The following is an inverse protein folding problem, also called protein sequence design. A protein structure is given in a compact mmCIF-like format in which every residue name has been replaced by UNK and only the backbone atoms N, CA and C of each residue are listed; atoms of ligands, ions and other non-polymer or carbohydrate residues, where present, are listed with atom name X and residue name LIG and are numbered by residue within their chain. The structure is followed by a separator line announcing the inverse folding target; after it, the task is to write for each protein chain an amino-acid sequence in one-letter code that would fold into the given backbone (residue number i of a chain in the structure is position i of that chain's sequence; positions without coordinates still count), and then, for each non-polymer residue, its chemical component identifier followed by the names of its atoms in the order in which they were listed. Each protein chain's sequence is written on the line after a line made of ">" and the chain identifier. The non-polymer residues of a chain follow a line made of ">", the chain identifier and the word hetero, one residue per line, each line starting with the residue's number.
data_IF_517918678363
#
_entry.id   IF_517918678363
#
_cell.length_a   1.000
_cell.length_b   1.000
_cell.length_c   1.000
_cell.angle_alpha   90.00
_cell.angle_beta   90.00
_cell.angle_gamma   90.00
#
_symmetry.space_group_name_H-M   'P 1'
#
loop_
_entity.id
_entity.type
_entity.pdbx_description
1 polymer ?
#
# COMPACT_ATOMS: atom_id res chain seq x y z
N UNK A 1 -18.53 -23.17 8.38
CA UNK A 1 -17.31 -22.72 8.61
C UNK A 1 -17.81 -21.49 8.89
N UNK A 2 -17.06 -20.68 9.68
CA UNK A 2 -16.66 -19.05 10.26
C UNK A 2 -15.82 -18.57 8.68
N UNK A 3 -16.38 -18.13 7.78
CA UNK A 3 -15.63 -17.23 6.93
C UNK A 3 -14.74 -16.73 7.45
N UNK A 4 -13.29 -16.59 6.68
CA UNK A 4 -11.85 -15.98 7.29
C UNK A 4 -11.99 -14.29 7.09
N UNK A 5 -11.48 -13.70 8.04
CA UNK A 5 -11.59 -12.17 7.77
C UNK A 5 -11.09 -11.63 6.74
N UNK A 6 -9.87 -12.34 5.79
CA UNK A 6 -9.22 -12.03 4.74
C UNK A 6 -10.57 -12.23 3.44
N UNK A 7 -11.53 -13.42 3.61
CA UNK A 7 -12.72 -13.21 2.37
C UNK A 7 -13.85 -12.42 2.68
N UNK A 8 -13.87 -11.90 4.31
CA UNK A 8 -14.80 -10.79 4.57
C UNK A 8 -14.29 -9.43 3.59
N UNK A 9 -13.04 -9.26 4.03
CA UNK A 9 -12.43 -7.72 3.32
C UNK A 9 -12.65 -8.39 1.67
N UNK A 10 -12.44 -9.08 1.26
CA UNK A 10 -12.76 -9.24 0.01
C UNK A 10 -14.01 -9.34 -0.72
N UNK A 11 -14.75 -9.55 0.05
CA UNK A 11 -16.55 -9.12 -0.38
C UNK A 11 -16.89 -7.93 -0.40
N UNK A 12 -16.31 -7.40 0.95
CA UNK A 12 -16.65 -5.49 1.16
C UNK A 12 -15.70 -4.92 -0.34
N UNK A 13 -14.74 -5.04 -0.61
CA UNK A 13 -13.92 -4.25 -1.59
C UNK A 13 -14.50 -4.61 -3.05
N UNK A 14 -14.87 -5.73 -2.79
CA UNK A 14 -15.46 -6.33 -4.10
C UNK A 14 -16.90 -5.51 -4.33
N UNK A 15 -17.77 -4.76 -3.59
CA UNK A 15 -18.86 -4.19 -3.36
C UNK A 15 -18.64 -3.15 -3.81
N UNK A 16 -17.67 -2.45 -2.88
CA UNK A 16 -16.68 -1.14 -3.04
C UNK A 16 -16.71 -0.86 -4.75
N UNK A 17 -16.11 -1.86 -5.51
CA UNK A 17 -15.68 -1.56 -6.97
C UNK A 17 -17.04 -1.43 -7.76
N UNK A 18 -17.68 -2.99 -7.38
CA UNK A 18 -19.29 -2.81 -8.12
C UNK A 18 -19.85 -1.79 -8.01
N UNK A 19 -20.22 -1.20 -6.64
CA UNK A 19 -21.07 0.32 -6.92
C UNK A 19 -20.64 1.25 -7.11
N UNK A 20 -19.29 1.63 -7.74
CA UNK A 20 -18.61 2.91 -7.81
C UNK A 20 -18.16 3.75 -6.25
N UNK A 21 -18.36 2.99 -5.27
CA UNK A 21 -18.00 3.75 -3.93
C UNK A 21 -16.54 3.30 -3.41
N UNK A 22 -16.00 2.72 -4.00
CA UNK A 22 -14.56 2.55 -3.90
C UNK A 22 -13.88 3.81 -5.02
N UNK A 23 -14.08 4.08 -5.92
CA UNK A 23 -13.82 5.00 -6.55
C UNK A 23 -14.29 6.45 -5.86
N UNK A 24 -15.73 6.85 -5.62
CA UNK A 24 -16.40 7.75 -5.10
C UNK A 24 -15.52 8.31 -3.54
N UNK A 25 -14.96 7.01 -2.51
CA UNK A 25 -14.60 7.35 -1.57
C UNK A 25 -12.69 7.44 -1.38
N UNK A 26 -12.58 6.43 -2.65
CA UNK A 26 -10.51 6.68 -2.67
C UNK A 26 -10.28 7.26 -3.63
N UNK A 27 -10.93 7.59 -4.40
CA UNK A 27 -10.25 7.63 -5.87
C UNK A 27 -10.72 9.09 -6.91
N UNK A 28 -11.42 9.97 -6.27
CA UNK A 28 -12.09 10.95 -6.93
C UNK A 28 -11.08 11.93 -6.89
N UNK A 29 -9.89 12.74 -7.78
CA UNK A 29 -9.43 13.65 -7.63
C UNK A 29 -10.40 14.86 -7.12
N UNK A 30 -10.02 15.36 -5.84
CA UNK A 30 -10.07 16.89 -5.32
C UNK A 30 -9.06 17.19 -4.60
N UNK A 31 -9.39 18.76 -4.29
CA UNK A 31 -8.35 19.36 -3.82
C UNK A 31 -8.07 18.82 -1.97
N UNK A 32 -9.27 18.30 -1.52
CA UNK A 32 -9.25 17.50 -0.55
C UNK A 32 -8.31 16.23 0.02
N UNK A 33 -8.53 15.19 -1.31
CA UNK A 33 -7.98 13.75 -1.45
C UNK A 33 -6.16 14.42 -1.40
N UNK A 34 -6.05 15.46 -2.23
CA UNK A 34 -4.59 15.87 -2.96
C UNK A 34 -3.91 16.37 -1.50
N UNK A 35 -4.31 17.23 -0.72
CA UNK A 35 -4.25 17.65 0.86
C UNK A 35 -3.93 16.62 1.89
N UNK A 36 -5.09 15.61 1.54
CA UNK A 36 -4.79 14.11 2.53
C UNK A 36 -3.64 13.40 2.20
N UNK A 37 -3.26 12.96 0.66
CA UNK A 37 -1.97 12.73 0.36
C UNK A 37 -0.88 12.96 0.84
N UNK A 38 -0.78 14.50 0.14
CA UNK A 38 0.04 15.94 0.65
C UNK A 38 0.60 15.32 2.01
N UNK A 39 -0.09 15.69 2.90
CA UNK A 39 -0.34 15.66 4.32
C UNK A 39 0.70 14.40 5.00
N UNK A 40 -0.46 13.21 4.34
CA UNK A 40 0.43 11.84 4.84
C UNK A 40 1.66 11.48 4.48
N UNK A 41 1.90 11.82 2.83
CA UNK A 41 3.69 11.96 2.38
C UNK A 41 4.37 12.75 3.58
N UNK A 42 4.02 14.11 3.74
CA UNK A 42 5.04 14.72 5.32
C UNK A 42 5.11 14.00 6.40
N UNK A 43 3.95 13.82 6.99
CA UNK A 43 4.10 12.52 7.67
C UNK A 43 4.82 11.59 8.00
N UNK A 44 5.22 10.91 6.62
CA UNK A 44 5.66 9.73 6.77
C UNK A 44 7.34 10.45 7.11
N UNK A 45 7.81 11.27 6.61
CA UNK A 45 9.39 11.68 6.09
C UNK A 45 9.46 12.68 7.63
N UNK A 46 8.46 12.73 8.16
CA UNK A 46 8.89 13.85 10.00
C UNK A 46 9.08 12.27 10.39
N UNK A 47 8.36 11.17 10.50
CA UNK A 47 8.18 9.65 11.34
C UNK A 47 10.06 9.32 11.49
N UNK A 48 10.13 9.15 9.78
CA UNK A 48 11.34 8.48 9.64
C UNK A 48 12.36 9.38 10.20
N UNK A 49 12.75 10.93 9.76
CA UNK A 49 13.43 11.25 10.74
C UNK A 49 13.79 11.59 11.74
N UNK A 50 12.85 11.47 12.50
CA UNK A 50 12.25 11.40 13.74
C UNK A 50 13.24 9.48 14.73
N UNK A 51 13.01 9.07 13.74
CA UNK A 51 13.77 8.11 13.78
C UNK A 51 14.79 7.66 13.51
N UNK A 52 15.40 8.38 12.92
CA UNK A 52 17.20 8.37 12.25
C UNK A 52 16.76 7.74 10.97
N UNK A 53 15.80 7.08 10.29
CA UNK A 53 15.51 6.48 9.56
C UNK A 53 15.70 7.20 8.12
N UNK A 54 16.77 7.87 7.87
CA UNK A 54 16.86 8.74 6.60
C UNK A 54 17.70 8.04 5.19
N UNK A 55 18.14 6.79 5.70
CA UNK A 55 18.86 6.55 5.00
C UNK A 55 18.00 5.50 4.12
N UNK A 56 16.83 5.19 3.53
CA UNK A 56 16.08 4.12 3.32
C UNK A 56 16.42 3.50 2.17
N UNK A 57 17.87 3.65 1.54
CA UNK A 57 18.57 2.56 0.61
C UNK A 57 18.95 1.11 1.52
N UNK A 58 19.46 1.47 2.73
CA UNK A 58 19.47 0.34 3.60
C UNK A 58 18.28 -0.44 4.74
N UNK A 59 17.43 -0.13 4.27
CA UNK A 59 16.24 -0.94 4.92
C UNK A 59 15.21 -1.80 3.80
N UNK A 60 15.00 -2.87 4.86
CA UNK A 60 13.84 -3.48 3.88
C UNK A 60 12.67 -2.58 4.21
N UNK A 61 11.82 -3.16 3.47
CA UNK A 61 10.40 -2.01 3.64
C UNK A 61 9.53 -2.96 3.28
N UNK A 62 8.60 -3.22 4.50
CA UNK A 62 6.89 -3.46 4.26
C UNK A 62 6.04 -2.98 4.52
N UNK A 63 5.08 -2.51 3.51
CA UNK A 63 3.78 -1.97 3.69
C UNK A 63 2.30 -2.82 3.75
N UNK A 64 1.70 -3.38 5.08
CA UNK A 64 0.92 -4.23 5.37
C UNK A 64 -0.57 -3.27 4.10
N UNK A 65 -0.99 -3.96 3.39
CA UNK A 65 -2.02 -3.79 3.02
C UNK A 65 -1.95 -2.34 1.95
N UNK A 66 -0.85 -2.80 1.26
CA UNK A 66 -0.25 -1.96 0.22
C UNK A 66 -1.41 -1.14 -0.56
N UNK A 67 -2.39 -1.70 -0.81
CA UNK A 67 -3.49 -1.51 -1.89
C UNK A 67 -2.66 -1.90 -3.32
N UNK A 68 -2.65 -0.22 -3.95
CA UNK A 68 -1.88 0.04 -5.16
C UNK A 68 -0.27 0.50 -5.01
N UNK A 69 0.30 0.08 -3.78
CA UNK A 69 1.61 0.40 -3.86
C UNK A 69 2.01 1.82 -4.29
N UNK A 70 1.25 2.85 -3.62
CA UNK A 70 1.17 4.09 -4.04
C UNK A 70 2.46 5.02 -2.86
N UNK A 71 2.50 4.18 -1.20
CA UNK A 71 3.08 4.78 -0.36
C UNK A 71 4.88 4.26 -0.90
N UNK A 72 4.67 2.60 -0.92
CA UNK A 72 6.05 2.04 -1.51
C UNK A 72 6.30 2.88 -2.69
N UNK A 73 5.57 3.52 -3.44
CA UNK A 73 6.19 4.29 -5.23
C UNK A 73 6.65 5.36 -4.38
N UNK A 74 6.06 6.33 -3.54
CA UNK A 74 6.56 7.11 -2.67
C UNK A 74 8.19 7.41 -1.66
N UNK A 75 8.19 5.92 -1.32
CA UNK A 75 9.31 5.96 -0.50
C UNK A 75 10.37 5.83 -1.49
N UNK A 76 10.51 4.72 -2.38
CA UNK A 76 10.98 4.35 -3.72
C UNK A 76 11.78 6.56 -3.88
N UNK A 77 10.65 7.00 -4.06
CA UNK A 77 11.23 8.00 -4.59
C UNK A 77 12.45 8.94 -3.17
N UNK A 78 12.18 8.77 -2.66
CA UNK A 78 12.94 9.11 -1.22
C UNK A 78 13.96 8.39 -1.38
N UNK A 79 14.31 7.05 -1.68
CA UNK A 79 15.34 6.72 -1.79
C UNK A 79 15.59 5.26 -1.23
N UNK A 80 14.52 4.88 -1.25
CA UNK A 80 14.42 3.12 -1.08
C UNK A 80 14.77 2.44 -2.16
N UNK A 81 15.38 1.19 -2.13
CA UNK A 81 15.43 0.34 -2.94
C UNK A 81 14.30 -0.46 -3.06
N UNK A 82 14.00 -0.20 -4.51
CA UNK A 82 12.88 -0.67 -5.11
C UNK A 82 12.95 -2.88 -4.61
N UNK A 83 13.51 -3.61 -4.97
CA UNK A 83 14.06 -4.90 -4.52
C UNK A 83 13.76 -4.93 -3.09
N UNK A 84 14.03 -4.10 -2.24
CA UNK A 84 13.62 -4.37 -1.35
C UNK A 84 12.10 -3.84 -0.53
N UNK A 85 11.47 -3.84 -1.42
CA UNK A 85 9.96 -3.33 -1.00
C UNK A 85 9.19 -4.60 -1.00
N UNK A 86 8.37 -4.98 0.00
CA UNK A 86 7.41 -5.67 0.07
C UNK A 86 6.09 -5.20 0.23
N UNK A 87 5.09 -5.83 -0.61
CA UNK A 87 3.22 -4.92 -0.31
C UNK A 87 3.10 -6.21 -0.67
N UNK A 88 2.17 -6.92 0.83
CA UNK A 88 1.16 -7.92 0.53
C UNK A 88 -0.20 -7.17 0.70
N UNK A 89 -1.29 -7.34 -0.16
CA UNK A 89 -2.84 -7.14 -0.30
C UNK A 89 -3.47 -8.33 -0.29
N UNK A 90 -5.18 -8.11 0.20
CA UNK A 90 -5.64 -9.47 0.55
C UNK A 90 -6.46 -8.87 -0.78
N UNK A 91 -6.17 -8.13 -1.98
CA UNK A 91 -6.58 -7.89 -3.12
C UNK A 91 -6.14 -8.21 -4.21
N UNK A 92 -6.34 -9.49 -4.81
CA UNK A 92 -5.20 -10.07 -6.29
C UNK A 92 -5.36 -8.48 -6.95
N UNK A 93 -5.95 -7.81 -7.34
CA UNK A 93 -5.63 -6.47 -8.34
C UNK A 93 -4.96 -5.39 -8.30
N UNK A 94 -5.50 -5.55 -6.71
CA UNK A 94 -4.29 -4.15 -6.55
C UNK A 94 -2.96 -5.12 -6.21
N UNK A 95 -2.61 -6.04 -5.73
CA UNK A 95 -1.07 -6.50 -5.53
C UNK A 95 -0.92 -6.67 -7.31
N UNK A 96 -1.24 -6.95 -8.45
CA UNK A 96 -0.78 -6.70 -9.34
C UNK A 96 -0.78 -5.39 -9.76
N UNK A 97 -1.82 -3.95 -9.54
CA UNK A 97 -1.65 -2.96 -9.71
C UNK A 97 0.02 -2.24 -9.35
N UNK A 98 0.68 -2.47 -7.89
CA UNK A 98 1.59 -2.63 -7.22
C UNK A 98 2.46 -3.23 -8.27
N UNK A 99 2.30 -4.44 -8.36
CA UNK A 99 4.04 -4.78 -9.37
C UNK A 99 3.92 -4.16 -10.65
N UNK A 100 2.65 -3.82 -10.94
CA UNK A 100 3.03 -2.89 -12.49
C UNK A 100 3.87 -1.61 -12.32
N UNK A 101 3.77 -0.95 -11.34
CA UNK A 101 4.59 0.03 -10.66
C UNK A 101 5.76 0.34 -10.23
N UNK A 102 5.63 -1.14 -9.80
CA UNK A 102 7.25 -0.89 -8.97
C UNK A 102 7.54 -2.69 -9.47
N UNK A 103 8.20 -3.04 -10.57
CA UNK A 103 8.21 -4.07 -10.81
C UNK A 103 9.86 -5.10 -10.66
N UNK A 104 10.36 -4.36 -9.95
CA UNK A 104 11.30 -5.18 -8.91
C UNK A 104 10.77 -5.49 -7.69
N UNK A 105 9.70 -4.84 -7.44
CA UNK A 105 9.12 -4.52 -5.76
C UNK A 105 8.79 -6.13 -5.70
N UNK A 106 8.33 -7.00 -4.55
CA UNK A 106 7.70 -7.92 -4.29
C UNK A 106 6.36 -8.17 -3.90
N UNK A 107 5.31 -7.89 -4.78
CA UNK A 107 4.08 -7.45 -4.42
C UNK A 107 3.06 -8.75 -4.63
N UNK A 108 1.85 -9.07 -3.49
CA UNK A 108 1.49 -10.40 -3.50
C UNK A 108 0.03 -10.47 -2.86
N UNK A 109 -1.03 -11.26 -3.44
CA UNK A 109 -2.47 -11.40 -3.07
C UNK A 109 -2.12 -12.38 -1.44
N UNK A 110 -2.13 -11.44 -0.31
CA UNK A 110 -1.73 -12.34 0.60
C UNK A 110 -2.59 -12.14 1.84
N UNK A 111 -2.93 -13.26 2.82
CA UNK A 111 -3.01 -12.54 4.32
C UNK A 111 -1.80 -12.10 4.93
N UNK A 112 -1.70 -10.78 5.38
CA UNK A 112 -0.69 -10.52 5.82
C UNK A 112 -0.12 -10.80 7.60
N UNK A 113 -1.35 -11.61 8.31
CA UNK A 113 -1.22 -12.74 9.69
C UNK A 113 -0.54 -13.82 9.14
N UNK A 114 -0.23 -14.08 7.88
CA UNK A 114 0.72 -15.41 7.71
C UNK A 114 1.68 -15.50 7.60
N UNK A 115 2.34 -14.17 7.24
CA UNK A 115 3.58 -13.84 6.70
C UNK A 115 4.79 -13.95 7.94
N UNK A 116 6.20 -14.41 7.39
CA UNK A 116 7.18 -15.24 8.33
C UNK A 116 7.99 -14.10 9.31
N UNK A 117 7.40 -12.95 9.42
CA UNK A 117 8.12 -11.81 10.40
C UNK A 117 7.20 -11.63 11.19
#
# INVERSE_FOLDING_TARGET
>A
MSQSESERIREVYKWYDQTGRGQKVWYKPTAGADFIGASIRRKIVTVLEQHGLGALSDHSILEVGCGSGAVLEYLVSLGATEEKVHGPDVIEARANEAQKKLPSGRFQCADASQLPY
#
